data_IF_122307639488
#
_entry.id   IF_122307639488
#
_cell.length_a   1.000
_cell.length_b   1.000
_cell.length_c   1.000
_cell.angle_alpha   90.00
_cell.angle_beta   90.00
_cell.angle_gamma   90.00
#
_symmetry.space_group_name_H-M   'P 1'
#
loop_
_entity.id
_entity.type
_entity.pdbx_description
1 polymer ?
#
# COMPACT_ATOMS: atom_id res chain seq x y z
N UNK A 1 -3.97 -16.42 17.68
CA UNK A 1 -4.59 -18.66 17.36
C UNK A 1 -2.96 -18.68 17.35
N UNK A 2 -2.51 -19.64 17.95
CA UNK A 2 -1.52 -21.08 17.43
C UNK A 2 -1.54 -21.70 16.62
N UNK A 3 -0.63 -21.66 15.40
CA UNK A 3 -0.53 -22.24 14.43
C UNK A 3 0.86 -23.31 14.52
N UNK A 4 0.95 -24.82 15.22
CA UNK A 4 1.95 -25.47 14.95
C UNK A 4 2.13 -26.61 13.90
N UNK A 5 2.44 -26.62 13.37
CA UNK A 5 2.82 -27.61 12.55
C UNK A 5 1.15 -27.73 11.52
N UNK A 6 0.29 -27.07 11.70
CA UNK A 6 -0.48 -27.30 11.15
C UNK A 6 -0.88 -26.59 9.80
N UNK A 7 -2.01 -26.46 8.52
CA UNK A 7 -1.90 -25.38 7.50
C UNK A 7 -3.20 -25.53 7.47
N UNK A 8 -3.83 -24.48 8.00
CA UNK A 8 -5.11 -23.98 7.93
C UNK A 8 -5.62 -23.37 6.52
N UNK A 9 -7.10 -23.51 6.08
CA UNK A 9 -7.84 -22.52 5.65
C UNK A 9 -7.74 -21.53 5.97
N UNK A 10 -7.97 -20.12 6.45
CA UNK A 10 -9.26 -19.16 7.08
C UNK A 10 -9.54 -18.04 5.99
N UNK A 11 -10.72 -18.10 5.45
CA UNK A 11 -11.66 -16.98 5.28
C UNK A 11 -12.46 -15.94 5.68
N UNK A 12 -12.40 -14.51 5.45
CA UNK A 12 -13.37 -13.99 6.39
C UNK A 12 -13.37 -14.01 7.49
N UNK A 13 -12.01 -13.58 8.01
CA UNK A 13 -11.68 -13.66 9.34
C UNK A 13 -11.29 -11.95 10.08
N UNK A 14 -11.33 -12.09 11.36
CA UNK A 14 -11.01 -10.70 12.02
C UNK A 14 -9.96 -11.56 13.16
N UNK A 15 -8.73 -11.25 13.37
CA UNK A 15 -8.03 -11.04 14.86
C UNK A 15 -7.73 -9.76 15.05
N UNK A 16 -8.93 -9.52 16.51
CA UNK A 16 -8.83 -8.06 16.72
C UNK A 16 -8.58 -8.11 18.31
N UNK A 17 -7.60 -7.46 18.63
CA UNK A 17 -7.37 -6.56 20.35
C UNK A 17 -6.60 -7.95 21.25
N UNK A 18 -5.79 -9.13 20.20
CA UNK A 18 -5.02 -9.90 21.05
C UNK A 18 -4.24 -9.37 21.50
N UNK A 19 -3.46 -10.22 22.28
CA UNK A 19 -2.10 -9.54 22.99
C UNK A 19 -1.45 -11.04 23.51
N UNK A 20 -0.31 -10.94 22.99
CA UNK A 20 1.22 -11.98 23.46
C UNK A 20 1.73 -11.31 24.30
N UNK A 21 1.49 -11.46 25.52
CA UNK A 21 2.07 -10.84 27.26
C UNK A 21 3.54 -11.16 27.28
N UNK A 22 4.19 -11.84 26.60
CA UNK A 22 5.50 -13.32 27.07
C UNK A 22 5.26 -14.04 25.89
N UNK A 23 6.02 -13.31 24.53
CA UNK A 23 5.83 -13.80 23.35
C UNK A 23 5.29 -13.20 22.38
N UNK A 24 5.86 -13.80 20.86
CA UNK A 24 5.54 -13.11 19.69
C UNK A 24 4.03 -14.10 18.95
N UNK A 25 3.79 -13.29 17.84
CA UNK A 25 1.75 -13.42 17.08
C UNK A 25 0.81 -12.68 17.92
N UNK A 26 0.71 -11.78 18.36
CA UNK A 26 -0.50 -11.35 19.14
C UNK A 26 -1.73 -11.55 18.69
N UNK A 27 -2.18 -11.66 17.15
CA UNK A 27 -2.98 -12.13 16.42
C UNK A 27 -2.96 -13.87 16.13
N UNK A 28 -1.53 -13.66 15.37
CA UNK A 28 -1.02 -15.41 14.87
C UNK A 28 0.26 -15.70 15.40
N UNK A 29 0.13 -16.78 15.91
CA UNK A 29 1.71 -17.24 15.55
C UNK A 29 1.74 -18.07 14.75
N UNK A 30 2.28 -18.55 13.77
CA UNK A 30 2.75 -19.94 12.87
C UNK A 30 4.38 -19.93 13.09
N UNK A 31 4.50 -21.41 13.49
CA UNK A 31 5.40 -22.40 13.09
C UNK A 31 5.31 -23.42 12.81
N UNK A 32 6.35 -23.99 11.50
CA UNK A 32 6.40 -25.54 11.14
C UNK A 32 7.89 -25.27 10.69
N UNK A 33 8.36 -26.31 10.54
CA UNK A 33 9.45 -26.40 9.77
C UNK A 33 9.46 -27.21 8.59
N UNK A 34 8.19 -26.78 7.58
CA UNK A 34 7.79 -26.94 6.37
C UNK A 34 6.71 -26.09 5.91
N UNK A 35 6.43 -26.10 4.54
CA UNK A 35 5.38 -25.90 3.72
C UNK A 35 4.04 -26.48 3.77
N UNK A 36 3.74 -25.67 5.12
CA UNK A 36 1.96 -26.19 5.45
C UNK A 36 0.95 -25.69 4.72
N UNK A 37 0.83 -24.84 3.48
CA UNK A 37 -0.13 -24.52 2.85
C UNK A 37 -0.62 -23.76 3.73
N UNK A 38 -0.45 -22.67 4.54
CA UNK A 38 -1.55 -21.84 5.59
C UNK A 38 -1.60 -20.92 4.48
N UNK A 39 -3.39 -20.83 4.09
CA UNK A 39 -3.82 -19.68 3.20
C UNK A 39 -5.07 -18.76 3.79
N UNK A 40 -4.28 -17.65 4.10
CA UNK A 40 -5.67 -16.33 4.71
C UNK A 40 -5.95 -15.74 3.23
N UNK A 41 -7.37 -15.96 3.30
CA UNK A 41 -8.30 -15.11 2.13
C UNK A 41 -8.94 -14.04 2.83
N UNK A 42 -8.82 -12.35 2.62
CA UNK A 42 -9.63 -11.74 3.15
C UNK A 42 -9.64 -11.44 4.91
N UNK A 43 -8.18 -11.46 5.10
CA UNK A 43 -8.61 -11.36 7.17
C UNK A 43 -7.96 -9.96 7.66
N UNK A 44 -8.58 -9.91 8.44
CA UNK A 44 -8.37 -8.31 8.96
C UNK A 44 -7.51 -8.74 10.58
N UNK A 45 -6.75 -8.57 10.38
CA UNK A 45 -5.54 -8.55 11.82
C UNK A 45 -5.41 -6.55 12.44
N UNK A 46 -6.00 -6.31 13.40
CA UNK A 46 -6.73 -5.09 13.81
C UNK A 46 -6.13 -5.04 15.27
N UNK A 47 -5.38 -3.52 15.85
CA UNK A 47 -5.22 -3.79 17.34
C UNK A 47 -3.87 -4.51 17.62
N UNK A 48 -3.49 -5.74 17.26
CA UNK A 48 -3.25 -6.83 18.33
C UNK A 48 -2.01 -6.61 18.80
N UNK A 49 -1.33 -7.03 19.65
CA UNK A 49 0.14 -6.92 20.28
C UNK A 49 1.31 -8.00 20.63
N UNK A 50 1.81 -8.05 21.04
CA UNK A 50 2.65 -8.82 21.03
C UNK A 50 4.30 -8.33 21.67
N UNK A 51 4.64 -8.38 22.87
CA UNK A 51 6.04 -7.91 23.81
C UNK A 51 7.07 -8.19 22.96
N UNK A 52 7.05 -9.09 22.31
CA UNK A 52 8.32 -9.54 21.36
C UNK A 52 7.99 -9.02 19.76
N UNK A 53 7.59 -10.10 18.85
CA UNK A 53 7.98 -10.14 17.30
C UNK A 53 6.55 -10.08 17.32
N UNK A 54 6.08 -9.75 15.70
CA UNK A 54 4.90 -9.57 15.00
C UNK A 54 3.59 -9.58 16.19
N UNK A 55 3.00 -8.58 15.84
CA UNK A 55 1.82 -7.86 17.27
C UNK A 55 1.18 -8.24 16.07
N UNK A 56 0.76 -7.99 14.74
CA UNK A 56 -0.51 -9.42 13.98
C UNK A 56 -0.16 -10.13 13.57
N UNK A 57 0.94 -10.59 13.53
CA UNK A 57 1.65 -12.20 13.12
C UNK A 57 2.59 -12.21 12.89
N UNK A 58 3.25 -13.22 13.37
CA UNK A 58 4.45 -14.06 13.63
C UNK A 58 4.77 -15.27 12.95
N UNK A 59 5.62 -15.26 12.05
CA UNK A 59 5.87 -16.51 10.98
C UNK A 59 7.38 -16.98 11.22
N UNK A 60 7.93 -18.36 11.66
CA UNK A 60 9.02 -18.70 12.28
C UNK A 60 9.41 -20.17 11.01
N UNK A 61 10.19 -20.26 10.35
CA UNK A 61 10.50 -21.44 9.77
C UNK A 61 9.17 -22.14 8.33
N UNK A 62 8.27 -20.79 8.28
CA UNK A 62 6.73 -21.32 7.51
C UNK A 62 6.69 -20.67 6.32
N UNK A 63 6.19 -21.09 5.31
CA UNK A 63 5.56 -20.52 3.62
C UNK A 63 4.04 -20.17 4.17
N UNK A 64 3.65 -19.25 4.01
CA UNK A 64 2.02 -18.51 3.80
C UNK A 64 1.48 -18.02 2.64
N UNK A 65 0.54 -18.06 2.18
CA UNK A 65 -0.11 -17.10 1.33
C UNK A 65 -1.53 -16.71 1.89
N UNK A 66 -1.22 -15.41 1.58
CA UNK A 66 -2.08 -14.01 2.48
C UNK A 66 -2.57 -13.21 1.28
N UNK A 67 -3.96 -13.51 0.93
CA UNK A 67 -4.47 -13.14 0.06
C UNK A 67 -5.57 -11.97 0.41
N UNK A 68 -5.50 -10.72 0.10
CA UNK A 68 -6.73 -9.80 0.52
C UNK A 68 -6.60 -9.49 1.64
N UNK A 69 -5.21 -9.39 2.77
CA UNK A 69 -5.22 -9.19 3.81
C UNK A 69 -5.12 -7.71 4.50
N UNK A 70 -5.73 -7.15 5.87
CA UNK A 70 -5.13 -6.19 6.29
C UNK A 70 -4.25 -6.07 7.57
N UNK A 71 -3.56 -5.68 7.94
CA UNK A 71 -2.79 -5.25 9.08
C UNK A 71 -2.67 -4.28 9.65
N UNK A 72 -3.92 -3.82 10.01
CA UNK A 72 -4.02 -2.20 11.20
C UNK A 72 -3.80 -2.15 12.47
N UNK A 73 -2.88 -0.64 13.07
CA UNK A 73 -2.92 -0.23 14.30
C UNK A 73 -2.38 -1.31 14.72
N UNK A 74 -1.46 -2.97 14.85
CA UNK A 74 -0.84 -3.94 15.56
C UNK A 74 0.37 -3.30 16.14
N UNK A 75 0.89 -3.71 17.08
CA UNK A 75 2.44 -3.33 17.84
C UNK A 75 2.94 -4.29 18.53
N UNK A 76 4.13 -4.27 18.90
CA UNK A 76 5.39 -5.11 18.88
C UNK A 76 6.50 -4.25 18.78
N UNK A 77 7.69 -5.21 19.72
CA UNK A 77 9.11 -4.60 19.26
C UNK A 77 9.45 -4.80 17.90
N UNK A 78 9.14 -5.69 17.07
CA UNK A 78 10.00 -5.82 15.72
C UNK A 78 8.68 -6.49 15.06
N UNK A 79 8.00 -6.22 13.92
CA UNK A 79 7.12 -6.17 12.89
C UNK A 79 6.11 -6.14 13.58
N UNK A 80 5.51 -4.79 13.66
CA UNK A 80 4.38 -4.45 14.20
C UNK A 80 3.22 -5.68 13.28
N UNK A 81 3.14 -4.79 12.26
CA UNK A 81 1.66 -5.91 11.45
C UNK A 81 2.58 -7.44 11.76
N UNK A 82 3.76 -7.68 10.65
CA UNK A 82 4.22 -9.13 10.70
C UNK A 82 5.85 -8.90 10.79
N UNK A 83 6.06 -10.50 11.82
CA UNK A 83 7.54 -10.44 11.70
C UNK A 83 7.91 -11.89 10.92
N UNK A 84 8.70 -12.15 9.75
CA UNK A 84 9.18 -13.42 9.40
C UNK A 84 10.35 -13.58 9.68
N UNK A 85 10.56 -15.04 10.22
CA UNK A 85 11.82 -15.72 10.83
C UNK A 85 12.09 -16.49 10.03
N UNK A 86 13.69 -17.04 9.59
CA UNK A 86 13.81 -17.91 8.07
C UNK A 86 12.83 -18.78 7.35
N UNK A 87 11.70 -17.47 6.92
CA UNK A 87 10.54 -17.92 6.14
C UNK A 87 10.05 -17.46 5.06
N UNK A 88 9.02 -17.91 4.26
CA UNK A 88 8.64 -17.81 2.64
C UNK A 88 7.74 -17.49 2.39
N UNK A 89 6.78 -16.31 3.64
CA UNK A 89 5.72 -15.68 2.70
C UNK A 89 5.53 -15.07 1.17
N UNK A 90 4.14 -15.28 0.86
CA UNK A 90 3.83 -15.21 -0.37
C UNK A 90 2.51 -14.10 -0.30
N UNK A 91 2.76 -12.94 -0.65
CA UNK A 91 1.53 -11.77 0.18
C UNK A 91 1.12 -10.61 -1.61
N UNK A 92 -0.47 -10.69 -1.49
CA UNK A 92 -0.71 -10.23 -2.56
C UNK A 92 -2.37 -9.86 -2.25
N UNK A 93 -2.62 -8.48 -2.64
CA UNK A 93 -3.41 -7.13 -2.01
C UNK A 93 -3.08 -7.29 -0.69
N UNK A 94 -2.41 -6.73 0.01
CA UNK A 94 -1.99 -6.87 1.35
C UNK A 94 -2.27 -5.40 1.87
N UNK A 95 -2.56 -4.74 3.17
CA UNK A 95 -2.21 -3.65 3.36
C UNK A 95 -1.34 -3.20 4.49
N UNK A 96 -0.47 -2.66 4.93
CA UNK A 96 0.13 -2.35 6.50
C UNK A 96 -0.43 -1.13 6.85
N UNK A 97 -1.11 -0.83 7.70
CA UNK A 97 -1.33 0.56 8.16
C UNK A 97 -1.56 0.66 9.27
N UNK A 98 -0.97 1.91 9.89
CA UNK A 98 -0.75 2.56 11.19
C UNK A 98 0.26 1.65 12.02
N UNK A 99 0.71 0.46 11.85
CA UNK A 99 1.24 -0.43 12.33
C UNK A 99 3.02 0.08 13.29
N UNK A 100 2.70 -0.04 14.44
CA UNK A 100 3.97 0.40 14.85
C UNK A 100 4.72 -0.24 15.86
N UNK A 101 6.21 0.19 16.08
CA UNK A 101 7.31 -0.77 16.78
C UNK A 101 7.77 0.34 17.68
N UNK A 102 9.06 -0.15 18.85
CA UNK A 102 9.79 0.47 19.15
C UNK A 102 11.37 0.36 18.83
N UNK A 103 11.67 -0.93 17.96
CA UNK A 103 12.96 -1.38 17.08
C UNK A 103 12.46 -1.22 15.45
N UNK A 104 12.28 -2.15 14.94
CA UNK A 104 12.98 -2.03 13.24
C UNK A 104 11.09 -3.10 12.86
N UNK A 105 10.78 -2.38 11.21
CA UNK A 105 9.65 -2.91 10.62
C UNK A 105 8.64 -2.51 11.25
N UNK A 106 7.75 -1.58 11.34
CA UNK A 106 7.01 -1.21 12.06
C UNK A 106 5.57 -1.63 10.85
N UNK A 107 5.78 -1.94 9.65
CA UNK A 107 4.60 -3.09 9.31
C UNK A 107 4.92 -4.00 8.70
N UNK A 108 5.85 -4.59 8.37
CA UNK A 108 6.82 -5.87 8.03
C UNK A 108 8.64 -5.64 8.55
N UNK A 109 8.60 -7.02 9.01
CA UNK A 109 10.25 -7.48 9.71
C UNK A 109 10.55 -8.72 9.00
N UNK A 110 11.70 -8.83 8.21
CA UNK A 110 12.08 -10.03 7.65
C UNK A 110 13.62 -10.41 8.36
N UNK A 111 13.26 -11.61 8.22
CA UNK A 111 14.91 -11.66 9.40
C UNK A 111 15.18 -13.02 8.67
N UNK A 112 16.55 -13.27 7.94
CA UNK A 112 17.04 -14.86 7.15
C UNK A 112 15.58 -14.98 6.52
N UNK A 113 15.01 -14.36 5.77
CA UNK A 113 13.61 -14.90 5.00
C UNK A 113 13.38 -14.70 3.80
N UNK A 114 12.89 -15.83 2.77
CA UNK A 114 12.37 -15.08 1.15
C UNK A 114 11.41 -14.50 1.16
N UNK A 115 10.73 -13.34 0.77
CA UNK A 115 9.41 -12.90 1.10
C UNK A 115 9.03 -12.38 -0.71
N UNK A 116 7.92 -12.91 -1.24
CA UNK A 116 7.39 -12.10 -2.32
C UNK A 116 6.13 -11.47 -1.96
N UNK A 117 6.05 -10.29 -2.56
CA UNK A 117 4.78 -8.70 -2.30
C UNK A 117 4.28 -8.42 -3.71
N UNK A 118 3.08 -8.46 -4.05
CA UNK A 118 2.86 -7.78 -4.94
C UNK A 118 1.30 -7.62 -4.72
N UNK A 119 1.51 -6.20 -5.34
CA UNK A 119 -0.11 -5.53 -4.66
C UNK A 119 -0.34 -4.92 -3.78
N UNK A 120 0.78 -4.58 -3.15
CA UNK A 120 0.68 -4.63 -1.79
C UNK A 120 1.39 -3.07 -1.11
N UNK A 121 0.37 -2.54 -0.14
CA UNK A 121 0.60 -0.97 0.13
C UNK A 121 0.86 -0.94 1.78
N UNK A 122 1.63 0.02 1.82
CA UNK A 122 2.40 0.42 3.31
C UNK A 122 2.07 1.55 3.77
N UNK A 123 1.00 1.83 4.51
CA UNK A 123 1.06 2.93 4.93
C UNK A 123 0.85 3.52 6.33
N UNK A 124 2.19 4.98 7.24
CA UNK A 124 1.27 5.50 7.94
C UNK A 124 2.40 4.36 9.50
N UNK A 125 3.07 3.20 8.95
CA UNK A 125 3.58 2.06 9.63
C UNK A 125 5.33 3.19 10.41
N UNK A 126 5.16 2.67 11.98
CA UNK A 126 6.24 3.48 12.34
C UNK A 126 7.10 2.56 12.91
N UNK A 127 8.50 2.79 13.08
CA UNK A 127 9.52 2.24 13.75
C UNK A 127 10.45 2.95 14.47
N UNK A 128 11.15 2.66 15.58
CA UNK A 128 12.21 3.75 16.02
C UNK A 128 13.70 3.95 15.49
N UNK A 129 13.67 2.48 14.91
CA UNK A 129 14.94 2.67 14.18
C UNK A 129 14.66 2.14 12.95
N UNK A 130 14.48 1.32 12.47
CA UNK A 130 14.64 0.80 10.44
C UNK A 130 13.54 0.46 10.14
N UNK A 131 13.22 0.91 8.64
CA UNK A 131 12.11 0.33 7.71
C UNK A 131 10.62 0.44 8.80
N UNK A 132 10.13 2.03 8.64
CA UNK A 132 8.95 1.99 9.31
C UNK A 132 7.91 1.60 8.11
N UNK A 133 7.86 1.26 7.12
CA UNK A 133 7.13 0.54 5.94
C UNK A 133 7.69 -0.97 6.31
N UNK A 134 8.80 -1.34 5.94
CA UNK A 134 9.44 -2.38 6.12
C UNK A 134 10.97 -2.64 6.35
N UNK A 135 11.24 -3.25 6.99
CA UNK A 135 12.82 -4.01 7.16
C UNK A 135 13.33 -5.23 7.30
N UNK A 136 14.12 -5.49 6.65
CA UNK A 136 14.68 -6.71 5.60
C UNK A 136 16.31 -6.68 6.43
N UNK A 137 16.31 -7.86 6.97
CA UNK A 137 18.02 -8.38 7.61
C UNK A 137 18.04 -9.97 6.79
N UNK A 138 19.57 -9.98 6.29
CA UNK A 138 20.22 -11.29 5.76
C UNK A 138 18.59 -11.61 4.88
N UNK A 139 17.85 -10.92 4.41
CA UNK A 139 16.93 -11.78 3.30
C UNK A 139 16.85 -11.44 2.07
N UNK A 140 16.20 -12.36 1.37
CA UNK A 140 15.67 -12.20 0.01
C UNK A 140 14.13 -11.28 0.06
N UNK A 141 14.28 -10.74 -0.75
CA UNK A 141 12.68 -9.72 -0.80
C UNK A 141 12.50 -9.56 -2.19
N UNK A 142 11.21 -10.05 -3.15
CA UNK A 142 10.59 -9.56 -4.26
C UNK A 142 9.77 -8.81 -4.16
N UNK A 143 9.78 -7.55 -4.62
CA UNK A 143 8.92 -6.62 -4.95
C UNK A 143 8.54 -6.38 -5.67
N UNK A 144 6.83 -6.19 -6.28
CA UNK A 144 6.11 -6.59 -7.74
C UNK A 144 4.97 -5.67 -7.17
N UNK A 145 5.07 -3.90 -8.05
CA UNK A 145 3.76 -3.32 -7.95
C UNK A 145 3.21 -2.77 -6.38
N UNK A 146 4.33 -2.12 -5.45
CA UNK A 146 4.18 -2.18 -4.20
C UNK A 146 4.22 -0.36 -4.02
N UNK A 147 3.64 0.31 -2.92
CA UNK A 147 3.66 1.37 -2.47
C UNK A 147 3.99 1.30 -1.05
N UNK A 148 4.53 2.09 -0.67
CA UNK A 148 5.20 2.83 0.14
C UNK A 148 5.05 4.46 0.44
N UNK A 149 4.31 4.76 1.63
CA UNK A 149 3.89 5.89 1.63
C UNK A 149 3.56 6.24 3.34
N UNK A 150 4.12 7.72 3.86
CA UNK A 150 3.87 7.67 5.04
C UNK A 150 4.00 6.98 6.12
N UNK A 151 5.30 6.31 5.93
CA UNK A 151 5.88 6.07 6.94
C UNK A 151 7.08 6.60 8.04
N UNK A 152 7.44 6.00 8.91
CA UNK A 152 8.52 6.77 9.70
C UNK A 152 9.53 5.44 10.21
N UNK A 153 10.86 6.17 10.57
CA UNK A 153 11.63 5.45 11.15
C UNK A 153 13.22 6.52 11.52
N UNK A 154 13.84 6.17 12.25
CA UNK A 154 15.40 6.73 12.13
C UNK A 154 16.13 6.57 10.78
N UNK A 155 15.97 5.43 10.10
CA UNK A 155 16.45 5.36 8.74
C UNK A 155 15.95 4.20 7.81
N UNK A 156 15.36 4.76 6.68
CA UNK A 156 14.54 4.21 5.61
C UNK A 156 12.94 4.31 6.40
N UNK A 157 12.24 5.03 6.72
CA UNK A 157 11.03 5.17 6.88
C UNK A 157 10.25 4.31 6.31
N UNK A 158 10.31 4.41 4.75
CA UNK A 158 9.72 3.60 4.18
C UNK A 158 10.68 2.16 3.87
N UNK A 159 11.10 1.95 3.93
CA UNK A 159 12.06 0.40 3.08
C UNK A 159 13.64 0.71 4.25
N UNK A 160 14.01 -0.37 4.67
CA UNK A 160 15.15 -0.53 4.78
C UNK A 160 15.65 -1.65 4.40
N UNK A 161 16.81 -1.91 3.90
CA UNK A 161 17.05 -3.37 3.59
C UNK A 161 18.97 -3.55 3.85
N UNK A 162 19.14 -4.22 4.50
CA UNK A 162 20.79 -4.83 5.06
C UNK A 162 21.34 -5.21 3.67
N UNK A 163 22.66 -4.70 4.24
CA UNK A 163 23.55 -5.10 2.63
C UNK A 163 24.00 -6.47 2.58
N UNK A 164 23.24 -7.44 3.36
CA UNK A 164 23.25 -9.07 3.25
C UNK A 164 22.47 -9.77 2.35
N UNK A 165 21.54 -8.88 2.16
CA UNK A 165 20.26 -9.64 1.69
C UNK A 165 20.68 -9.09 0.21
N UNK A 166 19.60 -9.90 -0.32
CA UNK A 166 18.91 -9.87 -2.37
C UNK A 166 17.42 -9.05 -2.34
N UNK A 167 17.63 -7.95 -2.39
CA UNK A 167 16.23 -6.99 -2.86
C UNK A 167 15.76 -6.05 -3.95
N UNK A 168 15.00 -7.12 -4.50
CA UNK A 168 14.62 -6.83 -6.25
C UNK A 168 13.12 -6.03 -6.20
N UNK A 169 13.25 -4.72 -6.53
CA UNK A 169 12.10 -4.35 -6.59
C UNK A 169 11.62 -3.35 -8.01
N UNK A 170 10.27 -3.75 -8.42
CA UNK A 170 9.78 -3.78 -9.54
C UNK A 170 8.69 -2.81 -9.84
N UNK A 171 7.90 -1.32 -10.19
CA UNK A 171 7.46 -1.44 -10.22
C UNK A 171 7.09 -0.94 -8.75
N UNK A 172 7.88 -0.33 -8.09
CA UNK A 172 7.59 -0.22 -6.64
C UNK A 172 7.22 1.56 -6.54
N UNK A 173 6.97 2.30 -5.97
CA UNK A 173 6.80 3.78 -5.58
C UNK A 173 7.56 3.24 -3.61
N UNK A 174 8.26 4.35 -2.96
CA UNK A 174 8.51 4.73 -1.89
C UNK A 174 8.78 6.32 -2.05
N UNK A 175 7.77 6.98 -1.41
CA UNK A 175 7.94 8.29 -1.11
C UNK A 175 6.94 8.35 0.45
N UNK A 176 7.36 9.86 0.89
CA UNK A 176 6.34 10.85 2.09
C UNK A 176 7.44 9.96 3.25
N UNK A 177 7.91 9.40 3.30
CA UNK A 177 8.28 8.61 4.36
C UNK A 177 9.32 9.77 5.31
N UNK A 178 9.49 9.08 6.80
CA UNK A 178 10.31 10.28 7.60
C UNK A 178 11.23 9.56 8.04
N UNK A 179 12.57 9.85 8.05
CA UNK A 179 13.81 9.48 8.25
C UNK A 179 14.41 8.67 6.75
N UNK A 180 14.07 9.26 5.72
CA UNK A 180 14.58 8.84 3.98
C UNK A 180 13.61 7.70 3.57
N UNK A 181 13.45 7.83 2.46
CA UNK A 181 12.35 7.07 1.74
C UNK A 181 13.25 5.68 1.55
N UNK A 182 14.39 4.98 1.14
CA UNK A 182 15.13 3.93 1.12
C UNK A 182 16.35 3.95 1.71
N UNK A 183 16.69 3.14 2.67
CA UNK A 183 18.06 2.71 3.23
C UNK A 183 18.72 1.68 2.98
N UNK A 184 19.70 1.55 3.22
CA UNK A 184 20.68 0.40 2.59
C UNK A 184 21.19 0.28 1.17
N UNK A 185 20.72 -1.19 0.91
CA UNK A 185 20.79 -1.65 -0.71
C UNK A 185 19.56 -2.23 -1.33
N UNK A 186 19.38 -2.52 -2.42
CA UNK A 186 18.78 -2.91 -3.56
C UNK A 186 19.74 -3.93 -5.01
N UNK A 187 19.05 -5.06 -4.98
CA UNK A 187 19.73 -5.97 -6.48
C UNK A 187 19.43 -5.44 -7.61
N UNK A 188 20.78 -5.30 -8.17
CA UNK A 188 21.00 -4.38 -9.47
C UNK A 188 19.78 -5.02 -10.52
N UNK A 189 19.01 -5.54 -10.49
CA UNK A 189 18.02 -6.05 -11.19
C UNK A 189 16.55 -5.15 -11.16
N UNK A 190 16.59 -4.10 -10.17
CA UNK A 190 15.68 -3.60 -9.65
C UNK A 190 15.10 -2.44 -10.48
N UNK A 191 14.23 -2.39 -11.29
CA UNK A 191 14.03 -0.90 -11.99
C UNK A 191 12.46 -0.63 -12.65
N UNK A 192 12.42 0.53 -12.76
CA UNK A 192 10.76 1.04 -12.94
C UNK A 192 10.83 1.32 -11.38
N UNK A 193 11.51 1.83 -11.00
CA UNK A 193 10.81 2.10 -9.42
C UNK A 193 10.60 3.59 -9.33
N UNK A 194 10.49 4.40 -8.51
CA UNK A 194 9.66 5.51 -8.34
C UNK A 194 10.29 5.76 -6.52
N UNK A 195 11.25 6.57 -6.00
CA UNK A 195 11.53 7.24 -5.30
C UNK A 195 11.58 8.94 -4.75
N UNK A 196 11.11 8.90 -4.15
CA UNK A 196 10.71 10.52 -3.93
C UNK A 196 11.93 11.44 -3.71
N UNK A 197 12.61 10.94 -2.21
CA UNK A 197 13.56 10.79 -1.90
C UNK A 197 14.99 11.12 -2.99
N UNK A 198 15.69 11.61 -2.75
CA UNK A 198 16.80 11.44 -4.38
C UNK A 198 18.31 11.16 -3.57
N UNK A 199 17.81 11.77 -2.02
CA UNK A 199 19.78 11.09 -1.64
C UNK A 199 19.41 9.67 -0.49
N UNK A 200 18.20 8.93 0.25
CA UNK A 200 18.01 7.80 0.10
C UNK A 200 17.11 6.77 -0.35
N UNK A 201 17.65 6.63 -1.62
CA UNK A 201 17.45 5.53 -2.56
C UNK A 201 17.85 4.19 -2.79
N UNK A 202 18.30 3.60 -1.59
CA UNK A 202 18.96 2.49 -1.04
C UNK A 202 19.48 2.19 -2.51
N UNK A 203 20.29 2.80 -3.28
CA UNK A 203 21.53 2.64 -4.37
C UNK A 203 20.56 2.79 -5.15
N UNK A 204 19.32 3.03 -5.79
CA UNK A 204 18.59 2.92 -6.89
C UNK A 204 19.05 4.18 -7.41
N UNK A 205 19.39 3.95 -9.04
CA UNK A 205 19.83 5.08 -9.73
C UNK A 205 19.06 5.37 -11.06
N UNK A 206 18.56 6.42 -11.48
CA UNK A 206 18.16 6.79 -12.90
C UNK A 206 19.26 6.46 -13.95
N UNK A 207 19.02 5.55 -14.89
CA UNK A 207 19.65 5.74 -16.00
C UNK A 207 19.22 5.22 -17.36
N UNK A 208 20.36 5.10 -18.64
CA UNK A 208 19.51 4.56 -19.86
C UNK A 208 19.51 2.95 -19.99
N UNK A 209 20.12 2.20 -19.12
CA UNK A 209 19.55 0.85 -18.25
C UNK A 209 18.54 0.46 -17.79
N UNK A 210 18.31 1.03 -16.63
CA UNK A 210 17.27 0.86 -15.58
C UNK A 210 17.07 2.18 -15.02
N UNK A 211 15.15 2.32 -15.61
CA UNK A 211 14.47 3.31 -15.62
C UNK A 211 13.80 3.12 -14.35
N UNK A 212 14.65 3.57 -13.50
CA UNK A 212 13.98 4.51 -12.16
C UNK A 212 13.56 5.95 -12.12
N UNK A 213 12.50 6.46 -11.04
CA UNK A 213 12.29 7.67 -11.18
C UNK A 213 12.32 7.89 -9.64
N UNK A 214 13.90 9.18 -9.73
CA UNK A 214 14.18 9.56 -8.61
C UNK A 214 13.93 11.04 -8.27
N UNK A 215 13.60 11.55 -7.43
CA UNK A 215 13.77 12.94 -6.50
C UNK A 215 12.31 13.80 -7.20
N UNK A 216 11.06 12.54 -7.35
CA UNK A 216 10.12 12.82 -7.85
C UNK A 216 8.85 12.72 -7.02
N UNK A 217 7.66 13.67 -6.84
CA UNK A 217 6.52 12.97 -6.12
C UNK A 217 6.21 12.44 -6.78
N UNK A 218 5.46 11.38 -6.23
CA UNK A 218 4.42 10.31 -6.73
C UNK A 218 2.91 10.77 -7.17
N UNK A 219 2.81 11.91 -6.44
CA UNK A 219 1.52 13.02 -6.72
C UNK A 219 0.44 11.61 -6.15
N UNK A 220 0.66 10.97 -5.03
CA UNK A 220 -0.58 10.05 -4.41
C UNK A 220 -1.71 10.97 -3.82
N UNK A 221 -3.19 10.43 -4.19
CA UNK A 221 -4.17 10.38 -3.21
C UNK A 221 -3.82 10.01 -1.66
N UNK A 222 -5.07 9.97 -1.21
CA UNK A 222 -5.11 9.70 0.32
C UNK A 222 -5.41 8.23 0.36
N UNK A 223 -4.70 7.29 1.42
CA UNK A 223 -5.53 6.17 1.56
C UNK A 223 -6.40 5.87 1.35
N UNK A 224 -7.12 5.10 0.45
CA UNK A 224 -8.49 4.96 -0.35
C UNK A 224 -8.83 3.19 0.16
N UNK A 225 -9.96 2.97 1.00
CA UNK A 225 -10.62 1.83 0.84
C UNK A 225 -11.20 1.56 -0.05
N UNK A 226 -11.28 0.95 -0.96
CA UNK A 226 -12.15 0.13 -2.22
C UNK A 226 -12.13 -1.36 -1.82
N UNK A 227 -13.30 -1.50 -0.83
CA UNK A 227 -13.99 -2.42 -0.02
C UNK A 227 -13.35 -3.80 0.05
N UNK A 228 -12.81 -4.09 1.31
CA UNK A 228 -12.85 -4.98 2.38
C UNK A 228 -10.88 -5.34 2.80
N UNK A 229 -10.51 -5.94 2.92
CA UNK A 229 -9.28 -6.36 3.38
C UNK A 229 -8.14 -6.52 2.54
N UNK A 230 -7.19 -5.54 2.44
CA UNK A 230 -6.29 -5.55 1.42
C UNK A 230 -6.51 -4.83 0.39
N UNK A 231 -7.76 -4.05 0.62
CA UNK A 231 -8.62 -3.19 -0.83
C UNK A 231 -8.05 -1.70 -0.06
N UNK A 232 -7.30 -1.29 0.47
CA UNK A 232 -6.56 0.07 1.03
C UNK A 232 -5.48 0.19 0.00
N UNK A 233 -5.86 1.56 -0.57
CA UNK A 233 -4.21 1.96 -1.41
C UNK A 233 -4.56 3.44 -1.93
N UNK A 234 -3.06 3.60 -2.76
CA UNK A 234 -3.01 5.45 -2.84
C UNK A 234 -3.26 5.35 -4.45
N UNK A 235 -4.10 5.80 -4.84
CA UNK A 235 -4.64 6.47 -5.93
C UNK A 235 -3.66 7.54 -6.47
N UNK A 236 -3.16 7.12 -8.15
CA UNK A 236 -1.95 7.96 -8.43
C UNK A 236 -3.05 9.25 -8.89
N UNK A 237 -2.47 10.55 -8.79
CA UNK A 237 -3.26 11.46 -8.90
C UNK A 237 -2.84 12.45 -10.48
N UNK A 238 -3.37 12.62 -10.79
CA UNK A 238 -3.19 13.72 -12.44
C UNK A 238 -1.73 13.91 -12.33
N UNK A 239 -0.85 14.09 -13.06
CA UNK A 239 0.49 14.85 -13.17
C UNK A 239 1.45 14.04 -12.46
N UNK A 240 0.79 12.75 -12.03
CA UNK A 240 1.72 11.97 -10.96
C UNK A 240 2.89 10.96 -12.27
N UNK A 241 4.25 10.85 -12.11
CA UNK A 241 5.35 10.44 -12.75
C UNK A 241 4.91 9.01 -13.11
N UNK A 242 4.42 8.34 -11.90
CA UNK A 242 4.29 6.76 -11.58
C UNK A 242 3.51 6.79 -13.03
N UNK A 243 2.30 7.49 -13.64
CA UNK A 243 1.45 6.65 -14.57
C UNK A 243 2.37 6.20 -15.84
N UNK A 244 2.07 5.32 -16.52
CA UNK A 244 2.59 5.06 -17.91
C UNK A 244 4.03 4.20 -17.28
N UNK A 245 4.55 4.88 -16.36
CA UNK A 245 6.06 4.75 -16.04
C UNK A 245 6.19 3.12 -15.97
N UNK A 246 5.55 2.27 -15.54
CA UNK A 246 6.18 1.30 -15.06
C UNK A 246 6.73 0.01 -16.31
N UNK A 247 7.25 -1.15 -16.13
CA UNK A 247 7.36 -2.47 -16.85
C UNK A 247 5.92 -3.18 -17.14
N UNK A 248 5.88 -3.69 -18.13
CA UNK A 248 5.17 -4.66 -18.27
C UNK A 248 5.31 -6.27 -17.80
N UNK A 249 6.30 -6.41 -17.60
CA UNK A 249 7.43 -7.52 -17.68
C UNK A 249 7.33 -7.96 -16.03
N UNK A 250 6.31 -8.84 -15.59
CA UNK A 250 5.75 -9.45 -14.86
C UNK A 250 4.91 -8.61 -14.17
N UNK A 251 4.48 -7.45 -14.34
CA UNK A 251 2.93 -7.16 -14.20
C UNK A 251 1.91 -7.93 -13.73
N UNK A 252 1.22 -8.11 -12.69
CA UNK A 252 -0.13 -8.30 -12.21
C UNK A 252 -1.21 -8.14 -13.23
N UNK A 253 -2.21 -9.00 -13.38
CA UNK A 253 -2.84 -8.89 -14.26
C UNK A 253 -4.16 -7.81 -13.93
N UNK A 254 -3.97 -7.73 -12.39
CA UNK A 254 -4.93 -6.46 -11.90
C UNK A 254 -3.95 -5.77 -10.73
N UNK A 255 -4.49 -4.45 -10.14
CA UNK A 255 -4.25 -4.04 -9.49
C UNK A 255 -4.59 -4.00 -8.13
N UNK A 256 -4.02 -3.84 -6.76
CA UNK A 256 -4.42 -4.30 -5.54
C UNK A 256 -5.62 -4.14 -5.47
N UNK A 257 -6.69 -3.13 -6.13
CA UNK A 257 -8.03 -3.44 -6.33
C UNK A 257 -9.25 -4.28 -6.32
N UNK A 258 -8.44 -4.85 -7.86
CA UNK A 258 -8.87 -5.97 -8.90
C UNK A 258 -9.19 -5.52 -9.92
N UNK A 259 -9.00 -4.19 -10.04
CA UNK A 259 -8.93 -3.40 -11.63
C UNK A 259 -8.01 -3.86 -12.26
N UNK A 260 -8.72 -3.97 -13.93
CA UNK A 260 -7.34 -4.20 -14.80
C UNK A 260 -5.81 -4.00 -14.88
N UNK A 261 -5.13 -4.18 -15.25
CA UNK A 261 -3.67 -3.98 -15.77
C UNK A 261 -3.26 -4.41 -17.08
N UNK A 262 -2.28 -3.69 -17.74
CA UNK A 262 -2.13 -1.91 -17.91
C UNK A 262 -3.50 -1.27 -17.70
N UNK A 263 -3.68 0.18 -17.87
CA UNK A 263 -4.48 1.03 -18.03
C UNK A 263 -3.94 1.83 -18.65
N UNK A 264 -3.42 1.67 -20.33
CA UNK A 264 -2.59 2.60 -21.15
C UNK A 264 -1.41 1.90 -21.69
N UNK A 265 -0.30 2.49 -22.19
CA UNK A 265 0.40 1.56 -22.50
C UNK A 265 1.78 0.98 -21.95
N UNK A 266 1.69 1.53 -20.66
CA UNK A 266 2.56 0.63 -19.92
C UNK A 266 1.65 0.30 -17.82
N UNK A 267 2.23 -0.60 -17.38
CA UNK A 267 1.81 -0.86 -16.15
C UNK A 267 2.36 0.91 -15.25
N UNK A 268 1.27 0.92 -14.51
CA UNK A 268 1.80 1.72 -13.20
C UNK A 268 2.68 1.64 -12.38
N UNK A 269 3.68 2.43 -11.65
CA UNK A 269 4.11 1.87 -10.61
C UNK A 269 3.45 1.92 -9.54
N UNK A 270 3.62 1.04 -8.60
CA UNK A 270 2.86 1.21 -7.61
C UNK A 270 1.79 0.32 -7.47
N UNK A 271 1.54 0.15 -6.74
CA UNK A 271 0.20 -1.03 -6.23
C UNK A 271 -1.61 -0.49 -6.56
N UNK A 272 -1.83 0.46 -7.65
CA UNK A 272 -2.87 1.39 -8.04
C UNK A 272 -2.16 1.38 -9.11
N UNK A 273 -3.54 1.33 -10.02
CA UNK A 273 -3.44 1.28 -11.91
C UNK A 273 -4.48 2.64 -12.03
N UNK A 274 -4.80 3.39 -13.05
CA UNK A 274 -5.48 4.50 -13.42
C UNK A 274 -4.52 5.67 -13.00
N UNK A 275 -5.51 6.65 -13.00
CA UNK A 275 -6.05 7.93 -12.59
C UNK A 275 -6.75 7.89 -11.68
N UNK A 276 -6.42 8.42 -9.86
CA UNK A 276 -7.63 9.01 -9.03
C UNK A 276 -7.78 10.41 -9.64
N UNK A 277 -9.00 10.82 -9.67
CA UNK A 277 -9.78 12.37 -9.99
C UNK A 277 -9.84 12.77 -8.72
N UNK A 278 -9.78 13.77 -8.74
CA UNK A 278 -9.80 15.13 -7.14
C UNK A 278 -10.38 16.30 -7.65
N UNK A 279 -11.71 16.81 -7.31
CA UNK A 279 -12.51 17.93 -7.52
C UNK A 279 -11.58 18.98 -6.69
N UNK A 280 -11.08 19.45 -7.62
CA UNK A 280 -10.63 20.97 -7.17
C UNK A 280 -11.33 22.44 -7.32
N UNK A 281 -12.46 22.25 -8.68
CA UNK A 281 -13.36 22.99 -8.64
C UNK A 281 -12.47 24.62 -9.22
N UNK A 282 -11.28 24.09 -9.54
CA UNK A 282 -10.51 25.39 -10.73
C UNK A 282 -10.94 25.61 -11.50
N UNK A 283 -12.30 25.76 -12.01
CA UNK A 283 -12.90 25.99 -13.39
C UNK A 283 -13.76 27.18 -13.08
N UNK A 284 -14.67 27.39 -14.14
CA UNK A 284 -15.26 28.73 -14.35
C UNK A 284 -16.62 28.33 -13.71
N UNK A 285 -17.04 27.22 -13.24
CA UNK A 285 -18.50 26.45 -13.00
C UNK A 285 -18.15 26.13 -11.31
N UNK A 286 -19.43 25.25 -11.62
CA UNK A 286 -19.62 23.96 -10.06
C UNK A 286 -19.69 22.70 -11.00
N UNK A 287 -19.52 22.34 -12.09
CA UNK A 287 -20.07 21.16 -12.49
C UNK A 287 -19.04 19.82 -13.22
N UNK A 288 -19.69 18.59 -12.69
CA UNK A 288 -18.57 17.36 -12.89
C UNK A 288 -18.51 17.07 -14.30
N UNK A 289 -19.32 17.84 -15.29
CA UNK A 289 -18.83 17.79 -16.67
C UNK A 289 -17.81 18.80 -17.20
N UNK A 290 -17.22 19.44 -16.38
CA UNK A 290 -16.65 20.67 -16.73
C UNK A 290 -15.59 20.15 -15.76
N UNK A 291 -14.60 19.63 -17.09
CA UNK A 291 -13.12 18.87 -17.08
C UNK A 291 -12.06 19.68 -16.39
N UNK A 292 -12.11 21.19 -16.33
CA UNK A 292 -11.63 22.50 -15.34
C UNK A 292 -11.42 22.03 -13.98
N UNK A 293 -12.80 21.55 -13.81
CA UNK A 293 -13.14 21.37 -12.11
C UNK A 293 -12.47 20.23 -11.52
N UNK A 294 -11.67 19.47 -12.42
CA UNK A 294 -11.13 18.16 -11.83
C UNK A 294 -9.50 18.12 -12.10
N UNK A 295 -8.42 17.85 -11.95
CA UNK A 295 -7.32 17.62 -11.43
C UNK A 295 -6.59 17.02 -13.12
N UNK A 296 -5.84 17.84 -13.17
CA UNK A 296 -5.54 17.35 -15.02
C UNK A 296 -6.55 17.52 -16.02
N UNK A 297 -7.39 18.31 -15.94
CA UNK A 297 -8.29 18.98 -16.88
C UNK A 297 -9.19 17.91 -17.60
N UNK A 298 -9.48 16.82 -17.07
CA UNK A 298 -9.80 15.43 -17.30
C UNK A 298 -11.30 15.34 -16.78
N UNK A 299 -12.35 15.37 -17.26
CA UNK A 299 -13.82 14.50 -16.15
C UNK A 299 -13.40 12.91 -16.43
N UNK A 300 -14.06 12.47 -14.72
CA UNK A 300 -13.39 10.87 -14.38
C UNK A 300 -14.25 10.31 -15.51
N UNK A 301 -14.33 9.12 -15.43
CA UNK A 301 -14.72 8.18 -16.58
C UNK A 301 -15.17 6.45 -15.86
N UNK A 302 -15.59 5.89 -16.34
CA UNK A 302 -16.20 4.78 -15.90
C UNK A 302 -14.89 3.75 -15.13
N UNK A 303 -14.94 3.62 -14.20
CA UNK A 303 -13.64 2.84 -13.26
C UNK A 303 -13.04 3.80 -12.55
N UNK A 304 -13.01 4.62 -12.53
CA UNK A 304 -12.41 5.96 -11.91
C UNK A 304 -12.76 6.53 -10.36
N UNK A 305 -11.83 6.86 -9.50
CA UNK A 305 -11.49 7.12 -8.23
C UNK A 305 -11.49 8.60 -8.44
N UNK A 306 -13.12 8.81 -7.84
CA UNK A 306 -13.04 10.29 -7.45
C UNK A 306 -13.21 10.68 -5.92
N UNK A 307 -12.14 11.93 -5.95
CA UNK A 307 -11.86 12.41 -4.33
C UNK A 307 -12.49 14.15 -4.16
N UNK A 308 -12.71 14.47 -3.23
CA UNK A 308 -13.06 15.48 -2.74
C UNK A 308 -12.09 16.11 -1.49
N UNK A 309 -11.07 16.69 -1.82
CA UNK A 309 -9.87 16.49 -0.64
C UNK A 309 -10.09 17.85 -0.07
N UNK A 310 -10.91 18.65 -0.48
CA UNK A 310 -11.07 20.58 0.55
C UNK A 310 -9.90 21.34 -0.09
N UNK A 311 -9.74 21.20 -1.25
CA UNK A 311 -8.88 22.36 -2.09
C UNK A 311 -10.05 23.07 -2.27
N UNK A 312 -11.08 22.51 -2.63
CA UNK A 312 -12.63 23.82 -3.09
C UNK A 312 -13.35 23.92 -2.09
N UNK A 313 -13.87 24.76 -1.79
CA UNK A 313 -14.75 25.18 -0.82
C UNK A 313 -16.14 25.41 -2.10
N UNK A 314 -15.89 25.36 -3.39
CA UNK A 314 -17.03 25.51 -4.06
C UNK A 314 -18.17 23.96 -3.97
N UNK A 315 -19.33 24.89 -3.84
CA UNK A 315 -20.29 23.68 -4.14
C UNK A 315 -20.10 22.93 -5.60
N UNK A 316 -20.45 21.55 -5.75
CA UNK A 316 -20.34 21.12 -6.83
C UNK A 316 -21.55 20.21 -7.07
N UNK A 317 -21.99 20.18 -8.40
CA UNK A 317 -23.31 19.92 -9.40
C UNK A 317 -23.26 18.69 -9.76
N UNK A 318 -23.66 17.09 -9.69
CA UNK A 318 -23.43 15.93 -10.53
C UNK A 318 -24.46 15.90 -11.59
N UNK A 319 -24.01 16.32 -12.65
CA UNK A 319 -25.12 16.90 -13.97
C UNK A 319 -25.07 15.60 -14.81
N UNK A 320 -24.45 14.56 -14.28
CA UNK A 320 -24.26 13.13 -14.95
C UNK A 320 -23.82 13.26 -16.57
N UNK A 321 -22.73 13.35 -17.00
CA UNK A 321 -22.09 12.59 -18.43
C UNK A 321 -20.72 11.52 -17.98
N UNK A 322 -21.35 10.50 -17.13
CA UNK A 322 -20.19 9.86 -17.26
C UNK A 322 -20.80 8.46 -17.92
N UNK A 323 -19.83 7.94 -19.10
CA UNK A 323 -19.84 6.97 -20.00
C UNK A 323 -19.98 5.54 -19.26
N UNK A 324 -20.69 5.79 -17.52
CA UNK A 324 -20.55 4.65 -16.98
C UNK A 324 -20.33 4.81 -14.91
N UNK A 325 -20.48 3.97 -14.22
CA UNK A 325 -20.03 3.88 -12.90
C UNK A 325 -19.12 4.59 -12.58
N UNK A 326 -18.57 5.41 -11.76
CA UNK A 326 -17.44 5.89 -11.05
C UNK A 326 -16.81 4.71 -9.86
N UNK A 327 -15.88 4.39 -9.32
CA UNK A 327 -15.36 2.95 -8.38
C UNK A 327 -15.52 3.64 -7.08
N UNK A 328 -15.51 4.49 -6.75
CA UNK A 328 -15.53 5.11 -5.34
C UNK A 328 -16.14 6.69 -5.63
N UNK A 329 -16.44 7.13 -4.51
CA UNK A 329 -16.47 8.49 -3.96
C UNK A 329 -15.80 8.94 -2.96
N UNK A 330 -15.30 9.76 -2.85
CA UNK A 330 -14.28 9.94 -1.00
C UNK A 330 -14.27 11.38 -1.25
N UNK A 331 -14.99 11.69 -0.01
CA UNK A 331 -15.06 13.13 0.45
C UNK A 331 -14.79 13.49 1.94
N UNK A 332 -13.31 14.32 1.64
CA UNK A 332 -12.21 14.57 3.02
C UNK A 332 -13.59 15.78 4.02
N UNK A 333 -13.21 15.71 5.19
CA UNK A 333 -13.71 16.53 6.23
C UNK A 333 -13.14 18.14 6.04
N UNK A 334 -12.46 18.06 5.10
CA UNK A 334 -11.76 19.93 4.70
C UNK A 334 -12.81 20.26 3.60
N UNK A 335 -13.58 19.19 2.97
CA UNK A 335 -14.33 19.82 1.59
C UNK A 335 -15.61 20.33 2.22
N UNK A 336 -15.68 21.68 2.04
CA UNK A 336 -16.64 22.37 3.06
C UNK A 336 -17.69 23.01 1.97
N UNK A 337 -17.73 22.61 0.57
CA UNK A 337 -18.70 22.49 -0.36
C UNK A 337 -19.85 21.92 -0.19
N UNK A 338 -21.46 22.51 -1.19
CA UNK A 338 -22.15 21.49 -1.05
C UNK A 338 -22.14 20.29 -2.70
N UNK A 339 -22.15 19.20 -2.29
CA UNK A 339 -22.66 18.22 -3.32
C UNK A 339 -24.08 18.31 -4.31
N UNK A 340 -24.19 18.74 -4.85
CA UNK A 340 -25.74 18.44 -5.52
C UNK A 340 -25.92 17.38 -6.70
N UNK A 341 -27.04 16.44 -6.52
CA UNK A 341 -27.23 15.30 -7.32
C UNK A 341 -28.29 16.39 -7.74
N UNK A 342 -27.68 16.92 -9.54
CA UNK A 342 -28.37 17.26 -10.24
C UNK A 342 -29.16 15.69 -11.19
N UNK A 343 -28.46 15.06 -11.49
CA UNK A 343 -28.65 13.86 -11.46
C UNK A 343 -27.92 12.35 -10.91
N UNK A 344 -28.99 11.03 -11.28
CA UNK A 344 -27.90 9.97 -10.59
C UNK A 344 -26.84 10.06 -10.69
N UNK A 345 -25.88 9.48 -9.66
CA UNK A 345 -24.28 9.10 -9.52
C UNK A 345 -24.57 7.51 -9.50
N UNK A 346 -23.87 6.91 -10.70
CA UNK A 346 -23.90 5.50 -10.05
C UNK A 346 -22.34 5.06 -9.35
N UNK A 347 -22.26 4.81 -8.72
CA UNK A 347 -20.94 4.42 -7.65
C UNK A 347 -20.73 2.89 -7.67
N UNK A 348 -19.97 1.98 -8.38
CA UNK A 348 -19.93 0.79 -8.33
C UNK A 348 -19.12 0.00 -7.08
N UNK A 349 -18.86 0.87 -6.04
CA UNK A 349 -18.23 0.83 -4.67
C UNK A 349 -18.83 0.93 -3.61
N UNK A 350 -17.84 2.06 -3.05
CA UNK A 350 -18.27 2.90 -1.80
C UNK A 350 -18.09 3.88 -2.20
N UNK A 351 -19.21 5.00 -1.47
CA UNK A 351 -19.15 6.21 -1.04
C UNK A 351 -18.67 6.42 0.52
N UNK A 352 -17.67 7.55 0.67
CA UNK A 352 -17.27 7.41 2.02
C UNK A 352 -17.40 8.76 1.87
N UNK A 353 -17.80 9.46 3.36
CA UNK A 353 -17.50 11.01 3.94
C UNK A 353 -16.57 10.83 5.13
N UNK A 354 -15.70 10.90 4.91
CA UNK A 354 -14.85 11.09 6.22
C UNK A 354 -15.26 12.07 7.21
N UNK A 355 -16.44 12.51 7.92
CA UNK A 355 -16.70 12.82 9.07
C UNK A 355 -17.56 13.73 9.11
N UNK A 356 -18.62 14.05 9.56
CA UNK A 356 -19.98 15.09 9.30
C UNK A 356 -20.94 14.85 10.90
#
# INVERSE_FOLDING_TARGET
MLNVSSGPILTDVTFSGNSATNGDGGGMYNSSNHNNGTLLTNVTFSGNSASTNGGGMYTNASSLTLVNITFYTNTASMGGGMYNRGSSPILTNVTFSDNSVSDSGGGMYNSSSTTTLTNVTFSGNSASNNGGGMSSSSSTTRLTNVTFSGNSATSGGGVYNDASGYHELTNVIIANSSGGDCSGSVSPGSTNNLVEDNTNTCGLTNNIFVVNIIGQDPVLGVLTDFGGPGKQVFPLLSGSPAVDAGTNTGCPATDQRGAARPIGPTCDIGAYEGIGFVWDGEGADNNWSTALNWTGDTVPGAGDAVFFNGTSSKNSVIDAVFGGAVVNVDISNAYTGTITFGRSLAVSNNYSQDGG
#
